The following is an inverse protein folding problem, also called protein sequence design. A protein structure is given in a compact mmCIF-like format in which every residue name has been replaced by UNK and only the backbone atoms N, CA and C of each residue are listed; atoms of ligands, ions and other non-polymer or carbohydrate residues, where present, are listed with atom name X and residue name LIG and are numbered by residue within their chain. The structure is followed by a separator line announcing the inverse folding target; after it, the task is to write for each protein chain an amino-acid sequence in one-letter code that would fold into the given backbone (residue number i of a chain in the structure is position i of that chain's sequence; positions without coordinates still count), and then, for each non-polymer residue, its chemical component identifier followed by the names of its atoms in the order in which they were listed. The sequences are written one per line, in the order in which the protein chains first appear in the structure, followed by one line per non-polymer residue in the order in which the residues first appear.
data_IF_113328077783
#
_entry.id   IF_113328077783
#
_cell.length_a   1.000
_cell.length_b   1.000
_cell.length_c   1.000
_cell.angle_alpha   90.00
_cell.angle_beta   90.00
_cell.angle_gamma   90.00
#
_symmetry.space_group_name_H-M   'P 1'
#
loop_
_entity.id
_entity.type
_entity.pdbx_description
1 polymer ?
#
# COMPACT_ATOMS: atom_id res chain seq x y z
N UNK A 1 29.94 -3.31 -5.64
CA UNK A 1 28.99 -1.21 -5.49
C UNK A 1 28.05 -1.91 -5.71
N UNK A 2 27.02 -1.78 -4.55
CA UNK A 2 25.83 -1.51 -4.04
C UNK A 2 24.79 -0.55 -5.26
N UNK A 3 24.58 -0.44 -6.24
CA UNK A 3 23.55 0.62 -6.88
C UNK A 3 22.90 1.04 -6.06
N UNK A 4 22.68 1.96 -5.45
CA UNK A 4 20.85 2.87 -5.03
C UNK A 4 19.93 2.41 -6.22
N UNK A 5 18.97 1.28 -5.77
CA UNK A 5 18.09 0.43 -6.86
C UNK A 5 16.90 1.79 -7.20
N UNK A 6 16.89 2.53 -6.33
CA UNK A 6 15.99 3.79 -6.35
C UNK A 6 16.54 5.56 -6.52
N UNK A 7 17.61 5.25 -6.88
CA UNK A 7 18.32 6.77 -7.35
C UNK A 7 17.97 7.36 -8.11
N UNK A 8 17.20 6.38 -9.62
CA UNK A 8 16.53 7.01 -10.63
C UNK A 8 14.93 7.50 -10.43
N UNK A 9 14.60 7.18 -11.67
CA UNK A 9 12.65 7.28 -11.43
C UNK A 9 11.89 6.23 -10.55
N UNK A 10 10.77 7.07 -9.76
CA UNK A 10 10.41 6.26 -8.64
C UNK A 10 8.76 6.11 -9.58
N UNK A 11 8.49 4.93 -8.84
CA UNK A 11 6.71 4.71 -9.20
C UNK A 11 6.11 3.92 -8.43
N UNK A 12 5.16 4.90 -7.46
CA UNK A 12 4.46 4.61 -6.42
C UNK A 12 3.07 4.13 -7.21
N UNK A 13 2.94 2.72 -6.25
CA UNK A 13 1.52 2.15 -6.72
C UNK A 13 0.55 2.19 -5.52
N UNK A 14 -0.83 2.67 -6.39
CA UNK A 14 -1.76 3.39 -5.38
C UNK A 14 -2.85 2.41 -5.45
N UNK A 15 -3.57 2.13 -4.12
CA UNK A 15 -4.19 1.35 -4.48
C UNK A 15 -6.05 1.92 -3.75
N UNK A 16 -7.15 1.59 -4.81
CA UNK A 16 -8.13 2.59 -4.42
C UNK A 16 -8.36 4.07 -4.96
N UNK A 17 -7.97 4.16 -6.28
CA UNK A 17 -8.05 5.32 -6.95
C UNK A 17 -7.87 4.79 -8.57
N UNK A 18 -9.05 5.02 -9.33
CA UNK A 18 -9.25 5.01 -10.59
C UNK A 18 -8.95 6.05 -11.02
N UNK A 19 -7.90 6.25 -12.20
CA UNK A 19 -7.68 7.26 -13.22
C UNK A 19 -7.99 7.04 -14.33
N UNK A 20 -8.59 7.88 -14.95
CA UNK A 20 -9.13 7.76 -16.75
C UNK A 20 -8.35 8.41 -17.55
N UNK A 21 -7.58 8.97 -17.30
CA UNK A 21 -6.77 10.13 -17.94
C UNK A 21 -5.52 10.29 -17.28
N UNK A 22 -4.45 10.50 -17.81
CA UNK A 22 -3.16 10.79 -17.50
C UNK A 22 -3.35 12.25 -16.92
N UNK A 23 -2.75 12.72 -15.63
CA UNK A 23 -2.61 14.10 -14.88
C UNK A 23 -0.96 14.13 -14.86
N UNK A 24 -1.02 14.94 -15.86
CA UNK A 24 0.82 15.67 -15.42
C UNK A 24 0.77 16.98 -14.56
N UNK A 25 1.29 16.85 -13.63
CA UNK A 25 1.63 18.03 -12.52
C UNK A 25 2.80 18.41 -12.86
N UNK A 26 3.80 19.81 -12.08
CA UNK A 26 4.98 20.36 -12.51
C UNK A 26 5.98 19.25 -12.21
N UNK A 27 7.13 19.37 -13.05
CA UNK A 27 8.53 18.86 -12.90
C UNK A 27 8.19 17.68 -13.40
N UNK A 28 7.79 17.18 -14.10
CA UNK A 28 7.49 15.74 -15.28
C UNK A 28 6.52 15.08 -14.65
N UNK A 29 6.36 15.32 -12.95
CA UNK A 29 5.25 14.16 -11.94
C UNK A 29 4.18 13.72 -12.83
N UNK A 30 3.66 12.52 -12.82
CA UNK A 30 2.57 12.22 -13.67
C UNK A 30 1.43 11.21 -12.78
N UNK A 31 0.67 10.99 -13.25
CA UNK A 31 -0.58 10.19 -12.54
C UNK A 31 -1.12 9.61 -13.77
N UNK A 32 -1.15 8.42 -13.30
CA UNK A 32 -1.87 7.13 -14.48
C UNK A 32 -2.88 5.85 -13.89
N UNK A 33 -3.11 5.68 -14.58
CA UNK A 33 -3.46 4.30 -14.44
C UNK A 33 -2.49 3.50 -14.64
N UNK A 34 -2.57 2.11 -14.03
CA UNK A 34 -1.94 0.91 -14.01
C UNK A 34 -2.88 -0.23 -13.76
N UNK A 35 -2.32 -1.52 -13.82
CA UNK A 35 -2.29 -2.68 -12.95
C UNK A 35 -1.35 -3.55 -12.53
N UNK A 36 -1.40 -3.93 -11.00
CA UNK A 36 -0.76 -4.87 -10.47
C UNK A 36 -1.69 -5.51 -9.34
N UNK A 37 -1.58 -6.75 -9.24
CA UNK A 37 -1.79 -7.29 -7.90
C UNK A 37 -0.68 -7.74 -7.25
N UNK A 38 -0.79 -6.66 -5.91
CA UNK A 38 -0.37 -7.15 -5.05
C UNK A 38 0.03 -8.61 -3.95
N UNK A 39 0.31 -9.70 -4.26
CA UNK A 39 -0.10 -10.43 -2.83
C UNK A 39 1.27 -10.26 -2.25
N UNK A 40 0.44 -10.35 -0.97
CA UNK A 40 1.23 -10.47 0.59
C UNK A 40 1.21 -11.88 0.76
N UNK A 41 1.27 -13.20 0.26
CA UNK A 41 1.81 -13.98 1.52
C UNK A 41 3.11 -14.26 1.77
N UNK A 42 3.30 -14.00 3.46
CA UNK A 42 4.72 -14.09 3.49
C UNK A 42 5.45 -15.29 3.21
N UNK A 43 6.16 -15.52 2.28
CA UNK A 43 7.16 -17.14 1.89
C UNK A 43 8.26 -16.78 2.84
N UNK A 44 8.49 -18.06 3.19
CA UNK A 44 9.74 -18.52 4.13
C UNK A 44 10.46 -19.73 3.27
N UNK A 45 11.56 -19.26 3.36
CA UNK A 45 12.87 -19.99 3.23
C UNK A 45 13.22 -20.64 4.47
N UNK A 46 13.81 -22.36 3.75
CA UNK A 46 14.30 -22.92 5.20
C UNK A 46 15.27 -22.92 5.28
N UNK A 47 16.06 -22.77 4.09
CA UNK A 47 17.59 -23.07 3.50
C UNK A 47 17.96 -21.74 2.89
N UNK A 48 19.65 -21.64 3.22
CA UNK A 48 19.82 -20.53 2.41
C UNK A 48 19.87 -20.79 0.88
N UNK A 49 20.16 -19.28 0.03
CA UNK A 49 20.13 -19.63 -1.26
C UNK A 49 21.84 -19.65 -1.27
N UNK A 50 22.32 -20.23 -2.69
CA UNK A 50 23.52 -20.37 -3.04
C UNK A 50 23.72 -18.78 -3.82
N UNK A 51 24.74 -18.19 -3.57
CA UNK A 51 25.08 -16.62 -3.90
C UNK A 51 24.49 -16.77 -5.78
N UNK A 52 23.31 -15.71 -5.84
CA UNK A 52 22.90 -15.77 -7.44
C UNK A 52 21.64 -16.36 -7.83
N UNK A 53 21.35 -17.40 -7.02
CA UNK A 53 20.19 -18.24 -7.12
C UNK A 53 19.23 -17.78 -6.35
N UNK A 54 17.93 -18.31 -7.23
CA UNK A 54 16.50 -17.99 -5.81
C UNK A 54 17.30 -18.82 -4.98
N UNK A 55 16.18 -18.82 -3.76
CA UNK A 55 16.16 -19.98 -2.42
C UNK A 55 15.28 -20.79 -3.07
N UNK A 56 16.33 -22.12 -2.20
CA UNK A 56 15.10 -23.12 -2.62
C UNK A 56 14.44 -23.92 -1.66
N UNK A 57 13.60 -24.73 -1.83
CA UNK A 57 12.32 -25.03 -1.67
C UNK A 57 13.32 -26.12 0.06
N UNK A 58 11.89 -26.26 0.71
CA UNK A 58 10.83 -26.05 0.86
C UNK A 58 9.94 -24.16 1.22
N UNK A 59 9.08 -24.22 0.35
CA UNK A 59 8.08 -22.94 0.85
C UNK A 59 6.90 -23.26 1.40
N UNK A 60 7.07 -22.05 2.42
CA UNK A 60 5.31 -22.10 3.13
C UNK A 60 4.65 -21.01 3.09
N UNK A 61 3.64 -20.78 2.08
CA UNK A 61 2.84 -19.58 2.15
C UNK A 61 2.23 -19.37 4.09
N UNK A 62 2.48 -18.00 4.65
CA UNK A 62 2.23 -17.76 6.07
C UNK A 62 0.70 -16.73 5.98
N UNK A 63 0.25 -16.53 7.14
CA UNK A 63 -0.78 -15.36 6.84
C UNK A 63 -0.08 -14.51 6.79
N UNK A 64 -0.52 -13.32 5.86
CA UNK A 64 -0.07 -11.68 6.12
C UNK A 64 -0.76 -11.21 6.23
N UNK A 65 -0.97 -9.60 5.97
CA UNK A 65 -1.61 -8.56 6.69
C UNK A 65 -2.77 -7.88 5.43
N UNK A 66 -2.83 -8.75 3.91
CA UNK A 66 -3.79 -8.47 3.21
C UNK A 66 -3.30 -8.05 1.45
N UNK A 67 -4.21 -8.76 0.72
CA UNK A 67 -3.28 -8.31 -0.71
C UNK A 67 -4.37 -6.95 -1.01
N UNK A 68 -3.54 -6.11 -2.03
CA UNK A 68 -4.04 -5.11 -2.49
C UNK A 68 -3.85 -5.02 -4.04
N UNK A 69 -4.57 -4.47 -4.79
CA UNK A 69 -5.23 -3.66 -5.89
C UNK A 69 -4.61 -2.78 -6.21
N UNK A 70 -3.67 -2.50 -7.61
CA UNK A 70 -2.88 -1.27 -7.75
C UNK A 70 -3.61 -1.07 -9.18
N UNK A 71 -4.22 0.06 -9.04
CA UNK A 71 -5.27 1.07 -9.99
C UNK A 71 -4.70 1.75 -10.58
N UNK A 72 -3.60 2.50 -9.85
CA UNK A 72 -2.82 3.46 -10.48
C UNK A 72 -1.27 3.44 -10.25
N UNK A 73 -1.04 4.64 -11.02
CA UNK A 73 0.79 4.95 -10.36
C UNK A 73 0.76 6.14 -10.48
N UNK A 74 1.61 7.00 -9.64
CA UNK A 74 2.66 8.34 -9.28
C UNK A 74 4.01 7.92 -9.61
N UNK A 75 4.65 8.25 -11.24
CA UNK A 75 5.86 8.58 -11.75
C UNK A 75 6.07 9.97 -10.78
N UNK A 76 7.29 9.53 -10.58
CA UNK A 76 8.20 11.02 -9.90
C UNK A 76 9.42 10.48 -10.40
N UNK A 77 9.85 11.52 -11.43
CA UNK A 77 11.31 11.66 -12.23
C UNK A 77 12.20 12.18 -11.25
N UNK A 78 13.58 11.32 -11.26
CA UNK A 78 14.62 11.46 -10.47
C UNK A 78 14.96 13.02 -10.25
N UNK A 79 14.70 14.15 -11.25
CA UNK A 79 14.74 15.31 -11.91
C UNK A 79 13.78 15.89 -10.95
N UNK A 80 12.95 15.48 -9.88
CA UNK A 80 11.56 16.41 -9.52
C UNK A 80 11.86 16.16 -7.90
N UNK A 81 13.17 16.08 -7.89
CA UNK A 81 13.77 16.06 -5.95
C UNK A 81 15.08 15.67 -6.12
N UNK A 82 16.07 15.93 -5.10
CA UNK A 82 17.43 16.45 -4.52
C UNK A 82 17.71 15.21 -4.84
N UNK A 83 17.12 14.59 -3.90
CA UNK A 83 17.56 13.21 -3.30
C UNK A 83 16.28 11.96 -3.62
N UNK A 84 16.12 10.52 -2.64
CA UNK A 84 15.40 9.67 -2.63
C UNK A 84 14.28 9.93 -1.81
N UNK A 85 14.78 10.60 -0.91
CA UNK A 85 14.10 10.83 0.26
C UNK A 85 12.97 12.23 -0.11
N UNK A 86 13.36 13.07 -0.91
CA UNK A 86 12.81 14.23 -1.56
C UNK A 86 11.64 13.98 -2.43
N UNK A 87 11.55 12.87 -3.20
CA UNK A 87 10.63 12.25 -3.99
C UNK A 87 9.81 11.35 -3.17
N UNK A 88 10.15 10.86 -2.12
CA UNK A 88 9.10 10.02 -1.39
C UNK A 88 8.29 10.77 -0.72
N UNK A 89 9.11 12.13 -0.11
CA UNK A 89 8.18 12.97 0.68
C UNK A 89 7.41 13.65 -0.85
N UNK A 90 7.26 14.30 -1.83
CA UNK A 90 6.45 14.71 -3.14
C UNK A 90 5.55 13.51 -3.10
N UNK A 91 5.34 12.15 -3.47
CA UNK A 91 4.79 10.81 -3.55
C UNK A 91 3.62 11.31 -2.44
N UNK A 92 4.56 11.28 -1.32
CA UNK A 92 3.73 10.99 -0.48
C UNK A 92 2.70 12.70 0.21
N UNK A 93 3.38 14.02 -0.34
CA UNK A 93 2.24 15.08 -0.50
C UNK A 93 0.78 14.78 -1.93
N UNK A 94 1.54 14.43 -2.72
CA UNK A 94 0.95 14.11 -3.47
C UNK A 94 -0.35 13.26 -2.88
N UNK A 95 -0.26 11.83 -2.37
CA UNK A 95 -1.61 11.25 -2.10
C UNK A 95 -2.07 11.57 -0.92
N UNK A 96 -1.45 12.58 -0.12
CA UNK A 96 -2.16 12.99 0.91
C UNK A 96 -3.35 14.59 0.85
N UNK A 97 -2.89 14.81 -0.46
CA UNK A 97 -3.83 15.93 -1.54
C UNK A 97 -4.79 14.82 -2.34
N UNK A 98 -4.52 13.96 -2.65
CA UNK A 98 -5.34 13.25 -3.45
C UNK A 98 -6.51 12.58 -2.29
N UNK A 99 -5.57 11.90 -0.96
CA UNK A 99 -6.83 11.42 0.11
C UNK A 99 -8.00 12.86 0.30
N UNK A 100 -7.46 13.94 0.60
CA UNK A 100 -8.53 14.88 0.82
C UNK A 100 -9.60 15.18 -0.30
N UNK A 101 -9.17 14.68 -1.44
CA UNK A 101 -9.28 15.89 -2.54
C UNK A 101 -10.79 14.44 -3.35
N UNK A 102 -10.57 13.04 -3.19
CA UNK A 102 -10.95 12.20 -3.73
C UNK A 102 -11.77 11.06 -3.11
N UNK A 103 -10.61 10.63 -2.23
CA UNK A 103 -10.90 9.28 -1.19
C UNK A 103 -10.14 9.14 -0.53
N UNK A 104 -10.74 9.40 1.06
CA UNK A 104 -9.36 9.37 2.35
C UNK A 104 -9.02 7.76 2.45
N UNK A 105 -10.22 6.47 1.80
CA UNK A 105 -9.14 5.37 1.39
C UNK A 105 -8.23 5.01 0.57
N UNK A 106 -8.01 5.73 -0.45
CA UNK A 106 -6.67 5.96 -1.47
C UNK A 106 -5.25 5.64 -0.38
N UNK A 107 -4.81 3.93 -0.94
CA UNK A 107 -3.29 3.96 -0.51
C UNK A 107 -2.22 3.94 -1.14
N UNK A 108 -0.70 4.07 -0.54
CA UNK A 108 0.26 4.35 -1.63
C UNK A 108 1.65 2.73 -1.31
N UNK A 109 1.40 1.90 -0.82
CA UNK A 109 1.61 0.32 -0.77
C UNK A 109 2.51 0.33 -1.20
N UNK A 110 3.36 0.54 -2.25
CA UNK A 110 4.08 -0.15 -2.65
C UNK A 110 4.90 1.52 -3.90
N UNK A 111 5.96 0.94 -3.23
CA UNK A 111 7.77 1.98 -4.36
C UNK A 111 7.89 0.95 -5.32
N UNK A 112 8.33 1.03 -6.46
CA UNK A 112 9.26 0.42 -7.79
C UNK A 112 10.63 1.16 -8.15
N UNK A 113 11.10 1.09 -8.18
CA UNK A 113 12.32 1.38 -9.68
C UNK A 113 12.25 1.44 -11.08
N UNK A 114 11.16 0.60 -11.20
CA UNK A 114 10.34 0.47 -12.82
C UNK A 114 9.02 1.00 -12.72
N UNK A 115 8.68 1.33 -13.81
CA UNK A 115 7.31 1.35 -14.40
C UNK A 115 6.55 -0.12 -13.78
N UNK A 116 4.85 -0.53 -13.33
CA UNK A 116 4.24 -1.51 -13.05
C UNK A 116 4.16 -2.09 -13.83
N UNK A 117 3.08 -1.59 -15.25
CA UNK A 117 3.67 -2.15 -16.56
C UNK A 117 4.87 -2.98 -17.11
N UNK A 118 5.50 -1.93 -17.06
CA UNK A 118 7.47 -2.92 -17.67
C UNK A 118 8.14 -4.26 -16.25
N UNK A 119 7.26 -4.38 -15.16
CA UNK A 119 7.95 -5.08 -14.68
C UNK A 119 8.01 -6.30 -14.96
N UNK A 120 6.70 -7.12 -15.30
CA UNK A 120 6.55 -8.58 -16.69
C UNK A 120 7.81 -8.67 -17.49
N UNK A 121 8.16 -7.63 -18.05
CA UNK A 121 9.19 -7.79 -18.87
C UNK A 121 10.71 -7.58 -18.53
N UNK A 122 10.52 -7.00 -17.22
CA UNK A 122 11.97 -7.04 -16.52
C UNK A 122 12.58 -8.01 -16.49
N UNK A 123 13.97 -8.14 -16.52
CA UNK A 123 15.21 -8.90 -15.97
C UNK A 123 14.88 -9.38 -14.55
N UNK A 124 14.61 -10.95 -14.10
CA UNK A 124 14.31 -11.00 -12.74
C UNK A 124 15.56 -9.87 -11.97
N UNK A 125 15.26 -9.47 -10.95
CA UNK A 125 15.91 -9.14 -10.21
C UNK A 125 15.99 -7.30 -10.43
N UNK A 126 16.06 -6.95 -11.57
CA UNK A 126 16.34 -5.48 -11.59
C UNK A 126 14.68 -4.56 -11.08
N UNK A 127 14.00 -5.15 -11.24
CA UNK A 127 12.74 -4.02 -10.36
C UNK A 127 13.27 -4.19 -8.88
N UNK A 128 13.38 -3.55 -8.34
CA UNK A 128 13.34 -3.15 -6.79
C UNK A 128 12.15 -2.80 -6.21
N UNK A 129 11.18 -3.69 -5.61
CA UNK A 129 10.01 -2.88 -4.73
C UNK A 129 10.33 -2.67 -3.56
N UNK A 130 9.67 -1.91 -2.63
CA UNK A 130 9.78 -1.78 -1.39
C UNK A 130 8.38 -1.37 -1.07
N UNK A 131 7.86 -1.80 0.12
CA UNK A 131 6.44 -1.19 1.22
C UNK A 131 6.56 -0.16 1.37
N UNK A 132 5.60 0.90 1.70
CA UNK A 132 5.80 2.48 2.08
C UNK A 132 4.77 2.17 2.67
N UNK A 133 3.16 2.01 2.90
CA UNK A 133 2.31 1.95 3.56
C UNK A 133 1.47 0.88 4.09
N UNK A 134 2.15 -0.18 5.11
CA UNK A 134 2.04 -1.11 5.92
C UNK A 134 0.37 -0.79 6.73
N UNK A 135 0.23 0.55 7.11
CA UNK A 135 -0.76 0.73 8.94
C UNK A 135 -2.24 0.18 8.10
N UNK A 136 -3.00 -0.30 8.72
CA UNK A 136 -4.49 -0.72 9.16
C UNK A 136 -5.36 0.81 8.98
N UNK A 137 -5.82 1.01 8.29
CA UNK A 137 -7.01 1.59 8.76
C UNK A 137 -7.83 1.07 9.53
N UNK A 138 -8.05 1.77 10.73
CA UNK A 138 -9.09 1.20 11.64
C UNK A 138 -10.25 1.67 11.80
N UNK A 139 -10.93 2.15 10.72
CA UNK A 139 -12.09 2.30 10.85
C UNK A 139 -12.31 2.38 9.17
N UNK A 140 -13.49 1.63 8.50
CA UNK A 140 -13.78 1.95 6.99
C UNK A 140 -14.76 3.67 6.83
N UNK A 141 -14.34 4.21 6.07
CA UNK A 141 -15.31 5.27 5.68
C UNK A 141 -15.91 4.39 4.86
N UNK A 142 -17.28 4.75 4.91
CA UNK A 142 -18.49 4.14 3.70
C UNK A 142 -19.34 5.57 3.82
N UNK A 143 -19.52 5.72 2.24
CA UNK A 143 -20.75 6.48 2.39
C UNK A 143 -22.28 6.20 2.73
N UNK A 144 -22.07 6.51 3.77
CA UNK A 144 -23.62 6.74 4.18
C UNK A 144 -24.14 7.04 3.20
N UNK A 145 -25.43 5.80 2.52
CA UNK A 145 -26.20 6.57 1.38
C UNK A 145 -27.55 6.52 2.07
N UNK A 146 -27.61 8.07 2.19
CA UNK A 146 -29.15 8.46 2.77
C UNK A 146 -30.14 8.02 3.88
N UNK A 147 -29.33 7.16 4.52
CA UNK A 147 -30.52 6.44 5.12
C UNK A 147 -29.47 6.74 6.99
N UNK A 148 -29.92 7.80 7.45
CA UNK A 148 -29.59 7.85 9.00
C UNK A 148 -29.32 6.70 9.76
N UNK A 149 -28.15 5.54 9.80
CA UNK A 149 -28.35 4.80 11.09
C UNK A 149 -28.82 5.40 11.85
N UNK A 150 -29.75 4.70 13.09
CA UNK A 150 -29.70 4.97 14.40
C UNK A 150 -28.85 4.56 15.05
N UNK A 151 -27.71 5.11 15.53
CA UNK A 151 -26.58 5.48 16.81
C UNK A 151 -26.38 3.99 17.80
N UNK A 152 -25.62 3.73 16.43
CA UNK A 152 -24.64 1.61 16.78
C UNK A 152 -23.94 2.04 17.88
N UNK A 153 -24.62 2.69 19.30
CA UNK A 153 -23.66 1.84 20.78
C UNK A 153 -24.49 0.75 20.54
N UNK A 154 -23.88 -0.32 20.26
CA UNK A 154 -24.71 -2.18 20.90
C UNK A 154 -23.31 -2.32 21.32
N UNK A 155 -23.27 -1.98 22.50
CA UNK A 155 -21.97 -3.09 23.21
C UNK A 155 -22.46 -4.40 23.20
N UNK A 156 -21.98 -5.73 22.34
CA UNK A 156 -22.14 -6.78 22.20
C UNK A 156 -21.23 -7.80 22.90
N UNK A 157 -20.85 -7.19 24.26
CA UNK A 157 -19.86 -7.98 24.93
C UNK A 157 -20.84 -8.44 26.21
N UNK A 158 -21.51 -9.37 26.38
CA UNK A 158 -22.44 -9.86 27.50
C UNK A 158 -21.48 -10.45 28.32
N UNK A 159 -21.06 -9.47 29.22
CA UNK A 159 -20.51 -9.85 30.20
C UNK A 159 -21.22 -10.16 31.53
N UNK A 160 -21.33 -11.97 31.63
CA UNK A 160 -21.95 -12.20 32.78
C UNK A 160 -20.92 -12.26 34.10
N UNK A 161 -21.93 -11.31 34.37
CA UNK A 161 -21.30 -10.70 36.26
C UNK A 161 -22.91 -11.23 36.89
N UNK A 162 -22.53 -12.31 37.84
CA UNK A 162 -24.09 -12.37 39.11
C UNK A 162 -22.94 -11.42 40.16
N UNK A 163 -23.46 -10.18 40.53
CA UNK A 163 -22.95 -9.68 41.84
C UNK A 163 -24.04 -10.15 42.67
N UNK A 164 -23.25 -10.54 43.60
CA UNK A 164 -24.27 -11.44 45.19
C UNK A 164 -24.59 -10.31 46.29
N UNK A 165 -24.86 -8.90 45.93
CA UNK A 165 -24.65 -7.88 47.22
C UNK A 165 -26.03 -7.10 47.01
N UNK A 166 -27.48 -8.11 46.83
CA UNK A 166 -28.56 -6.80 46.72
C UNK A 166 -29.28 -8.24 47.38
N UNK A 167 -29.30 -8.13 48.92
CA UNK A 167 -30.16 -8.47 50.02
C UNK A 167 -29.47 -8.70 51.23
N UNK A 168 -29.45 -7.21 51.45
CA UNK A 168 -29.62 -7.04 53.03
C UNK A 168 -30.22 -5.88 53.34
N UNK A 169 -31.34 -5.99 53.98
CA UNK A 169 -32.48 -4.21 54.94
C UNK A 169 -33.42 -4.82 54.72
#
# INVERSE_FOLDING_TARGET
MSTDAFAGDLYFGLAGLSVQQPLVFTRGISLQSTYAYMMEPVIMAFKPAEPGKPHSGPWKETQGLGSREITAQLHVPEAAGKDTNERFQIASTIIFLLRLWTDPQTTMPVASNVAFAEVPASKSGAAALIRFEDRRHFFSLQLIEGKRRPDSYSSGHRVLRSDPYLDAG
#
